data_IF_892724118796
#
_entry.id   IF_892724118796
#
_cell.length_a   1.000
_cell.length_b   1.000
_cell.length_c   1.000
_cell.angle_alpha   90.00
_cell.angle_beta   90.00
_cell.angle_gamma   90.00
#
_symmetry.space_group_name_H-M   'P 1'
#
loop_
_entity.id
_entity.type
_entity.pdbx_description
1 polymer ?
#
# COMPACT_ATOMS: atom_id res chain seq x y z
N UNK A 1 15.69 6.15 29.52
CA UNK A 1 13.94 6.40 29.42
C UNK A 1 14.08 7.07 27.91
N UNK A 2 15.11 8.24 27.76
CA UNK A 2 14.61 9.05 26.69
C UNK A 2 14.89 8.03 25.37
N UNK A 3 16.32 7.49 25.48
CA UNK A 3 16.49 6.38 24.48
C UNK A 3 15.44 5.41 23.80
N UNK A 4 14.76 4.63 24.79
CA UNK A 4 13.91 3.86 24.75
C UNK A 4 12.60 4.24 24.04
N UNK A 5 11.88 5.39 24.57
CA UNK A 5 10.84 5.81 24.49
C UNK A 5 10.80 6.47 22.43
N UNK A 6 11.85 7.12 22.28
CA UNK A 6 12.55 7.41 20.92
C UNK A 6 12.17 6.21 19.97
N UNK A 7 13.00 5.60 20.43
CA UNK A 7 13.07 3.92 19.59
C UNK A 7 11.36 3.63 18.85
N UNK A 8 10.73 3.42 20.43
CA UNK A 8 9.93 2.70 20.18
C UNK A 8 8.82 3.87 19.34
N UNK A 9 8.41 5.13 19.55
CA UNK A 9 7.70 5.77 18.50
C UNK A 9 8.72 5.84 16.98
N UNK A 10 9.55 5.81 17.06
CA UNK A 10 9.91 6.05 14.97
C UNK A 10 9.89 4.23 14.74
N UNK A 11 9.74 3.20 15.74
CA UNK A 11 9.23 1.97 14.98
C UNK A 11 7.78 2.18 14.90
N UNK A 12 6.95 2.43 15.48
CA UNK A 12 5.52 2.31 15.36
C UNK A 12 5.28 3.07 14.03
N UNK A 13 5.97 4.35 13.94
CA UNK A 13 5.97 5.32 12.54
C UNK A 13 6.23 4.54 11.41
N UNK A 14 7.34 3.71 11.58
CA UNK A 14 7.69 3.14 10.24
C UNK A 14 6.89 1.98 9.95
N UNK A 15 6.82 0.78 10.96
CA UNK A 15 5.58 -0.38 10.88
C UNK A 15 3.96 0.73 9.94
N UNK A 16 3.58 1.98 10.62
CA UNK A 16 2.55 2.21 10.68
C UNK A 16 2.38 2.75 9.40
N UNK A 17 3.65 3.23 8.97
CA UNK A 17 3.75 3.51 7.39
C UNK A 17 3.62 2.53 6.30
N UNK A 18 4.53 1.64 6.71
CA UNK A 18 4.08 -0.07 5.83
C UNK A 18 3.01 -0.51 6.08
N UNK A 19 2.10 -0.33 7.15
CA UNK A 19 0.95 -1.24 6.88
C UNK A 19 -0.09 -0.11 6.30
N UNK A 20 0.21 1.13 5.44
CA UNK A 20 -0.76 2.35 5.01
C UNK A 20 -0.58 1.90 3.86
N UNK A 21 0.24 1.04 2.94
CA UNK A 21 0.65 0.66 1.73
C UNK A 21 -0.94 -0.12 1.35
N UNK A 22 -1.54 -0.75 2.30
CA UNK A 22 -2.69 -1.26 1.51
C UNK A 22 -3.89 -0.53 1.54
N UNK A 23 -4.44 0.41 2.74
CA UNK A 23 -5.53 2.09 2.16
C UNK A 23 -5.07 2.30 1.27
N UNK A 24 -3.58 2.91 1.39
CA UNK A 24 -3.35 3.69 0.07
C UNK A 24 -3.30 3.21 -1.43
N UNK A 25 -2.98 2.06 -1.63
CA UNK A 25 -3.35 1.57 -2.74
C UNK A 25 -4.96 1.32 -3.25
N UNK A 26 -5.72 1.26 -2.32
CA UNK A 26 -7.27 1.43 -2.55
C UNK A 26 -7.99 2.27 -2.47
N UNK A 27 -7.91 3.44 -1.17
CA UNK A 27 -8.61 4.02 -0.74
C UNK A 27 -8.41 5.47 -1.59
N UNK A 28 -7.19 5.65 -2.48
CA UNK A 28 -6.80 6.74 -2.79
C UNK A 28 -7.50 6.66 -4.48
N UNK A 29 -7.40 5.11 -4.63
CA UNK A 29 -7.97 5.31 -6.16
C UNK A 29 -9.35 5.43 -6.23
N UNK A 30 -10.05 5.20 -5.69
CA UNK A 30 -11.41 5.06 -5.90
C UNK A 30 -12.18 6.46 -6.83
N UNK A 31 -11.78 7.65 -5.99
CA UNK A 31 -12.12 9.03 -6.79
C UNK A 31 -11.78 8.77 -8.01
N UNK A 32 -10.86 8.50 -8.26
CA UNK A 32 -10.10 8.24 -9.50
C UNK A 32 -10.80 7.69 -10.69
N UNK A 33 -11.36 6.65 -10.22
CA UNK A 33 -12.01 5.30 -11.31
C UNK A 33 -12.77 6.28 -12.48
N UNK A 34 -13.75 7.34 -12.58
CA UNK A 34 -14.48 7.67 -13.56
C UNK A 34 -13.68 8.06 -14.29
N UNK A 35 -12.72 9.03 -13.92
CA UNK A 35 -11.87 9.68 -14.83
C UNK A 35 -10.94 8.44 -15.80
N UNK A 36 -10.70 8.02 -15.17
CA UNK A 36 -9.74 6.42 -16.03
C UNK A 36 -11.10 5.90 -16.93
N UNK A 37 -11.88 5.66 -16.55
CA UNK A 37 -13.47 4.96 -17.65
C UNK A 37 -12.98 6.24 -18.68
N UNK A 38 -12.96 7.86 -18.57
CA UNK A 38 -13.33 8.55 -19.83
C UNK A 38 -12.44 8.48 -20.21
N UNK A 39 -10.94 9.05 -20.03
CA UNK A 39 -9.46 9.29 -20.01
C UNK A 39 -9.06 7.37 -21.39
N UNK A 40 -9.59 6.77 -20.53
CA UNK A 40 -8.95 5.01 -21.73
C UNK A 40 -10.44 5.11 -22.50
N UNK A 41 -11.66 5.36 -22.19
CA UNK A 41 -12.78 5.35 -23.56
C UNK A 41 -13.32 4.03 -23.02
N UNK A 42 -12.73 3.65 -21.70
CA UNK A 42 -13.75 2.21 -21.38
C UNK A 42 -14.88 2.14 -20.49
N UNK A 43 -15.87 1.11 -20.20
CA UNK A 43 -16.67 1.06 -19.47
C UNK A 43 -16.74 1.16 -18.02
N UNK A 44 -17.20 1.69 -17.18
CA UNK A 44 -16.78 1.47 -16.13
C UNK A 44 -16.66 -0.05 -15.43
N UNK A 45 -17.69 -0.83 -15.67
CA UNK A 45 -17.13 -2.14 -15.12
C UNK A 45 -16.19 -2.91 -15.79
N UNK A 46 -15.27 -2.14 -16.92
CA UNK A 46 -14.10 -2.45 -17.42
C UNK A 46 -12.50 -2.22 -16.65
N UNK A 47 -12.88 -0.78 -15.99
CA UNK A 47 -12.10 -0.36 -15.17
C UNK A 47 -11.97 -0.70 -13.68
N UNK A 48 -13.45 -1.77 -13.02
CA UNK A 48 -13.58 -2.05 -11.64
C UNK A 48 -12.78 -3.23 -12.22
N UNK A 49 -12.33 -3.86 -12.86
CA UNK A 49 -11.77 -4.63 -13.11
C UNK A 49 -10.02 -4.67 -12.94
N UNK A 50 -9.54 -3.43 -12.72
CA UNK A 50 -8.36 -2.84 -11.51
C UNK A 50 -8.28 -2.78 -10.46
N UNK A 51 -9.29 -2.90 -9.72
CA UNK A 51 -9.84 -3.13 -8.37
C UNK A 51 -9.69 -5.04 -7.56
N UNK A 52 -10.92 -5.15 -9.08
CA UNK A 52 -10.71 -6.99 -8.30
C UNK A 52 -9.01 -7.37 -8.71
N UNK A 53 -8.83 -7.08 -9.35
CA UNK A 53 -7.06 -7.43 -9.43
C UNK A 53 -6.40 -7.10 -8.62
N UNK A 54 -6.42 -5.51 -7.95
CA UNK A 54 -5.52 -5.51 -6.82
C UNK A 54 -6.02 -6.11 -5.01
N UNK A 55 -7.22 -6.66 -5.45
CA UNK A 55 -7.56 -7.51 -3.76
C UNK A 55 -7.29 -9.26 -4.47
N UNK A 56 -7.57 -9.49 -5.80
CA UNK A 56 -7.35 -11.07 -5.82
C UNK A 56 -5.57 -11.03 -5.82
N UNK A 57 -4.75 -10.32 -6.05
CA UNK A 57 -3.32 -10.07 -6.11
C UNK A 57 -3.25 -9.95 -4.40
N UNK A 58 -3.73 -8.89 -3.66
CA UNK A 58 -3.46 -8.89 -1.96
C UNK A 58 -3.81 -10.61 -1.39
N UNK A 59 -4.82 -10.86 -2.03
CA UNK A 59 -5.37 -12.46 -1.59
C UNK A 59 -3.74 -13.24 -1.25
N UNK A 60 -3.27 -13.13 -2.56
CA UNK A 60 -2.43 -14.31 -2.51
C UNK A 60 -1.43 -13.79 -2.07
N UNK A 61 -1.45 -12.22 -1.88
CA UNK A 61 -0.09 -11.82 -1.16
C UNK A 61 0.18 -12.22 0.18
N UNK A 62 -1.73 -12.12 0.85
CA UNK A 62 -1.43 -12.99 2.39
C UNK A 62 -0.72 -14.29 2.63
N UNK A 63 -0.95 -14.55 1.54
CA UNK A 63 -0.65 -16.33 1.54
C UNK A 63 1.08 -16.25 2.11
N UNK A 64 2.00 -15.48 0.86
CA UNK A 64 2.96 -15.42 0.41
C UNK A 64 4.03 -15.19 1.88
N UNK A 65 3.16 -13.93 2.21
CA UNK A 65 4.55 -13.26 2.55
C UNK A 65 4.86 -13.47 4.32
N UNK A 66 4.02 -14.45 4.98
CA UNK A 66 4.19 -14.64 6.03
C UNK A 66 5.23 -16.11 6.15
N UNK A 67 5.11 -17.12 5.24
CA UNK A 67 6.08 -17.88 4.99
C UNK A 67 7.37 -17.27 4.99
N UNK A 68 7.13 -16.50 3.37
CA UNK A 68 8.49 -15.90 3.01
C UNK A 68 9.29 -14.62 3.58
N UNK A 69 8.76 -13.86 4.47
CA UNK A 69 9.63 -12.91 5.29
C UNK A 69 9.63 -14.07 6.62
N UNK A 70 9.73 -15.43 7.19
CA UNK A 70 9.87 -16.44 8.12
C UNK A 70 11.12 -16.68 7.46
N UNK A 71 10.91 -17.35 6.35
CA UNK A 71 12.56 -17.79 5.45
C UNK A 71 13.63 -17.00 5.24
N UNK A 72 13.42 -16.15 4.66
CA UNK A 72 14.29 -14.80 4.27
C UNK A 72 14.90 -13.54 4.99
N UNK A 73 13.82 -13.67 6.54
CA UNK A 73 14.16 -12.63 7.09
C UNK A 73 13.05 -11.47 6.35
N UNK A 74 12.56 -10.86 7.64
CA UNK A 74 11.64 -9.33 7.46
C UNK A 74 12.58 -8.06 6.63
N UNK A 75 13.34 -8.19 6.33
CA UNK A 75 13.98 -6.70 5.77
C UNK A 75 14.55 -7.20 4.56
N UNK A 76 15.03 -7.96 4.01
CA UNK A 76 14.92 -8.10 2.66
C UNK A 76 13.77 -8.58 1.78
N UNK A 77 12.50 -9.40 2.48
CA UNK A 77 11.46 -9.66 1.73
C UNK A 77 10.53 -8.12 1.67
N UNK A 78 10.73 -7.37 2.62
CA UNK A 78 9.89 -6.06 2.32
C UNK A 78 10.74 -5.02 1.93
N UNK A 79 11.99 -4.96 1.93
CA UNK A 79 12.44 -4.41 0.18
C UNK A 79 12.19 -4.71 -0.33
N UNK A 80 12.22 -6.12 -0.79
CA UNK A 80 11.81 -6.50 -2.51
C UNK A 80 10.40 -6.13 -2.81
N UNK A 81 9.34 -6.04 -1.84
CA UNK A 81 8.25 -5.95 -2.17
C UNK A 81 7.92 -4.24 -2.00
N UNK A 82 8.84 -3.71 -1.81
CA UNK A 82 8.45 -2.02 -1.95
C UNK A 82 9.30 -1.46 -3.07
N UNK A 83 10.04 -2.53 -3.99
CA UNK A 83 10.55 -2.25 -4.74
C UNK A 83 9.75 -2.31 -6.23
N UNK A 84 8.97 -3.43 -5.88
CA UNK A 84 7.81 -3.91 -6.76
C UNK A 84 6.67 -3.47 -7.11
N UNK A 85 6.52 -2.92 -5.63
CA UNK A 85 5.48 -1.50 -5.43
C UNK A 85 5.69 -0.42 -6.25
N UNK A 86 6.64 0.31 -6.03
CA UNK A 86 7.12 1.60 -6.84
C UNK A 86 6.89 1.43 -8.18
N UNK A 87 7.60 0.04 -8.87
CA UNK A 87 7.68 -0.10 -10.07
C UNK A 87 6.61 -0.43 -10.38
N UNK A 88 5.53 -0.99 -9.78
CA UNK A 88 4.06 -1.13 -10.23
C UNK A 88 3.12 0.05 -10.19
N UNK A 89 3.55 0.90 -9.53
CA UNK A 89 2.79 2.45 -9.41
C UNK A 89 3.06 3.39 -10.98
N UNK A 90 4.88 3.32 -10.88
CA UNK A 90 5.27 3.77 -11.74
C UNK A 90 4.48 3.09 -13.19
N UNK A 91 4.66 1.71 -13.31
CA UNK A 91 4.08 1.19 -14.82
C UNK A 91 2.62 1.60 -14.74
N UNK A 92 1.73 1.40 -13.84
CA UNK A 92 0.27 2.60 -13.84
C UNK A 92 -0.14 3.67 -14.25
N UNK A 93 1.14 4.77 -13.98
CA UNK A 93 0.87 5.95 -14.18
C UNK A 93 1.63 5.87 -16.09
N UNK A 94 2.15 5.36 -16.16
CA UNK A 94 2.13 5.15 -17.50
C UNK A 94 1.20 4.52 -18.62
N UNK A 95 0.92 3.78 -17.96
CA UNK A 95 -0.35 3.01 -18.82
C UNK A 95 -1.61 3.97 -19.31
N UNK A 96 -1.96 3.25 -21.28
CA UNK A 96 -2.61 3.71 -21.89
C UNK A 96 -3.20 3.12 -22.43
N UNK A 97 -3.21 2.02 -21.87
CA UNK A 97 -4.83 0.74 -21.89
C UNK A 97 -4.77 0.52 -20.88
N UNK A 98 -6.65 -0.57 -20.98
CA UNK A 98 -6.63 -1.21 -19.72
C UNK A 98 -5.86 -2.31 -19.19
N UNK A 99 -5.71 -3.04 -20.25
CA UNK A 99 -5.04 -4.47 -19.44
C UNK A 99 -3.37 -4.56 -18.74
N UNK A 100 -2.66 -3.73 -19.16
CA UNK A 100 -1.49 -3.49 -18.35
C UNK A 100 -1.88 -2.60 -16.69
N UNK A 101 -2.83 -1.63 -16.83
CA UNK A 101 -3.51 -1.21 -15.47
C UNK A 101 -4.18 -2.67 -14.96
N UNK A 102 -4.59 -3.71 -15.07
CA UNK A 102 -5.38 -4.35 -14.34
C UNK A 102 -3.69 -5.54 -14.10
N UNK A 103 -2.87 -6.08 -15.02
CA UNK A 103 -1.65 -6.53 -14.61
C UNK A 103 -1.39 -6.00 -13.15
N UNK A 104 -0.46 -4.74 -13.71
CA UNK A 104 0.10 -4.23 -12.33
C UNK A 104 -0.40 -3.85 -11.29
N UNK A 105 -1.79 -3.78 -11.24
CA UNK A 105 -2.55 -3.61 -10.38
C UNK A 105 -2.73 -4.95 -8.87
N UNK A 106 -2.75 -6.34 -9.95
CA UNK A 106 -2.79 -7.39 -9.09
C UNK A 106 -1.33 -7.57 -8.58
N UNK A 107 -0.01 -6.77 -9.22
CA UNK A 107 1.30 -6.84 -9.00
C UNK A 107 1.47 -6.11 -7.70
N UNK A 108 0.91 -5.08 -7.66
CA UNK A 108 0.47 -3.97 -6.88
C UNK A 108 -0.10 -4.64 -5.20
N UNK A 109 -1.44 -5.45 -5.66
CA UNK A 109 -1.88 -5.70 -4.73
C UNK A 109 -1.29 -7.34 -4.05
N UNK A 110 -0.44 -7.68 -4.91
CA UNK A 110 0.30 -8.67 -4.48
C UNK A 110 1.60 -8.09 -3.33
N UNK A 111 2.02 -7.30 -3.42
CA UNK A 111 3.18 -6.63 -2.77
C UNK A 111 2.73 -5.51 -1.62
N UNK A 112 1.46 -4.84 -1.50
CA UNK A 112 1.08 -4.35 -0.69
C UNK A 112 0.33 -5.33 0.69
N UNK A 113 0.30 -6.46 0.40
CA UNK A 113 -0.58 -7.47 1.39
C UNK A 113 1.35 -7.34 2.70
N UNK A 114 2.36 -7.36 1.80
CA UNK A 114 3.60 -7.50 2.69
C UNK A 114 3.59 -6.47 3.68
N UNK A 115 3.22 -4.84 3.49
CA UNK A 115 3.41 -3.75 4.38
C UNK A 115 2.83 -4.33 5.74
N UNK A 116 1.61 -4.82 5.70
CA UNK A 116 0.87 -4.89 7.28
C UNK A 116 1.09 -6.27 7.83
N UNK A 117 1.42 -7.38 7.02
CA UNK A 117 1.91 -8.87 7.67
C UNK A 117 3.45 -8.85 8.27
N UNK A 118 4.17 -8.03 7.51
CA UNK A 118 5.65 -7.60 7.64
C UNK A 118 5.46 -6.48 9.37
N UNK A 119 5.25 -6.16 9.31
CA UNK A 119 4.95 -5.05 10.50
C UNK A 119 4.19 -5.26 11.38
N UNK A 120 2.91 -6.48 11.54
CA UNK A 120 2.76 -6.92 12.30
C UNK A 120 3.84 -8.20 13.08
N UNK A 121 4.65 -9.19 12.02
CA UNK A 121 5.45 -9.78 12.38
C UNK A 121 6.52 -8.91 13.47
N UNK A 122 6.76 -8.27 12.93
CA UNK A 122 8.73 -7.69 13.34
C UNK A 122 7.94 -6.55 14.67
N UNK A 123 6.47 -6.42 14.62
CA UNK A 123 5.96 -5.73 16.41
C UNK A 123 5.97 -6.58 17.20
N UNK A 124 5.58 -8.21 16.88
CA UNK A 124 5.77 -9.41 17.75
C UNK A 124 7.17 -9.56 17.79
N UNK A 125 8.47 -9.62 17.36
CA UNK A 125 9.51 -9.85 17.43
C UNK A 125 10.45 -9.45 18.39
N UNK A 126 9.53 -8.07 18.33
CA UNK A 126 10.55 -6.68 19.64
C UNK A 126 9.93 -6.49 20.31
N UNK A 127 8.47 -6.57 20.66
CA UNK A 127 7.79 -6.31 21.98
C UNK A 127 7.29 -7.32 22.90
N UNK A 128 6.68 -6.86 23.97
CA UNK A 128 6.16 -7.68 24.59
C UNK A 128 5.06 -7.65 24.70
N UNK A 129 4.11 -8.57 25.36
CA UNK A 129 2.28 -8.22 24.93
C UNK A 129 1.71 -6.79 25.22
N UNK A 130 2.14 -6.11 26.62
CA UNK A 130 1.41 -4.93 27.21
C UNK A 130 1.94 -3.64 26.25
N UNK A 131 3.20 -3.91 25.04
CA UNK A 131 3.34 -2.74 24.54
C UNK A 131 3.23 -2.98 23.39
N UNK A 132 3.38 -4.79 22.63
CA UNK A 132 2.19 -4.81 21.22
C UNK A 132 1.16 -4.67 21.28
N UNK A 133 -0.05 -4.78 22.14
CA UNK A 133 -1.17 -4.39 22.06
C UNK A 133 -1.42 -2.87 21.56
N UNK A 134 -0.69 -2.37 22.45
CA UNK A 134 -0.62 -0.31 21.97
C UNK A 134 -0.25 -0.08 20.79
N UNK A 135 0.75 -0.35 20.27
CA UNK A 135 1.41 -0.47 19.06
C UNK A 135 0.58 -0.96 17.56
N UNK A 136 0.04 -2.23 17.87
CA UNK A 136 -1.00 -2.47 16.95
C UNK A 136 -2.11 -1.51 17.04
N UNK A 137 -2.88 -1.28 18.10
CA UNK A 137 -3.72 -0.24 17.79
C UNK A 137 -3.34 0.58 17.11
N UNK A 138 -1.96 1.37 17.51
CA UNK A 138 -1.55 2.74 16.74
C UNK A 138 -2.03 2.25 15.31
N UNK A 139 -0.61 1.34 15.00
CA UNK A 139 -0.67 0.68 13.62
C UNK A 139 -2.29 0.81 12.73
N UNK A 140 -3.34 0.51 13.34
CA UNK A 140 -4.80 0.46 12.90
C UNK A 140 -4.98 1.78 13.18
N UNK A 141 -5.38 2.60 14.37
CA UNK A 141 -5.62 3.93 14.27
C UNK A 141 -5.11 4.67 12.87
N UNK A 142 -3.09 4.22 12.53
CA UNK A 142 -3.13 4.84 11.06
C UNK A 142 -3.46 4.94 9.86
N UNK A 143 -3.35 3.27 9.95
CA UNK A 143 -4.32 3.04 8.52
C UNK A 143 -6.00 3.31 8.32
N UNK A 144 -6.38 3.67 9.60
CA UNK A 144 -7.93 3.93 9.37
C UNK A 144 -8.05 5.23 9.15
N UNK A 145 -7.09 5.91 9.42
CA UNK A 145 -7.07 7.44 9.34
C UNK A 145 -6.43 7.99 8.31
N UNK A 146 -5.94 6.84 7.29
CA UNK A 146 -5.35 6.78 6.05
C UNK A 146 -6.92 6.56 5.08
N UNK A 147 -7.84 5.40 5.36
CA UNK A 147 -8.81 5.74 4.63
C UNK A 147 -9.52 6.74 4.44
N UNK A 148 -9.73 7.37 5.89
CA UNK A 148 -10.52 9.09 5.45
C UNK A 148 -9.66 10.00 4.51
N UNK A 149 -8.17 9.77 4.75
CA UNK A 149 -8.01 11.07 4.36
C UNK A 149 -7.42 10.69 2.90
N UNK A 150 -7.04 9.35 2.35
CA UNK A 150 -6.78 8.89 0.67
C UNK A 150 -7.58 9.40 -0.28
N UNK A 151 -8.96 9.15 -0.31
CA UNK A 151 -9.64 9.86 -0.66
C UNK A 151 -9.83 11.04 -0.89
N UNK A 152 -9.87 12.09 -0.37
CA UNK A 152 -9.33 13.22 -0.45
C UNK A 152 -8.25 13.65 -1.19
N UNK A 153 -7.15 13.11 -0.82
CA UNK A 153 -6.17 13.52 -1.46
C UNK A 153 -6.39 12.92 -3.04
N UNK A 154 -6.63 11.86 -3.32
CA UNK A 154 -7.28 11.21 -4.68
C UNK A 154 -8.14 11.98 -5.39
N UNK A 155 -9.31 12.27 -4.87
CA UNK A 155 -10.06 13.22 -5.02
C UNK A 155 -9.47 14.81 -5.78
N UNK A 156 -8.37 15.62 -5.24
CA UNK A 156 -7.78 16.68 -5.13
C UNK A 156 -6.71 16.39 -6.53
N UNK A 157 -6.24 15.65 -6.35
CA UNK A 157 -5.18 15.13 -7.39
C UNK A 157 -5.48 14.89 -8.43
N UNK A 158 -6.42 13.95 -8.79
CA UNK A 158 -7.13 13.87 -10.23
C UNK A 158 -8.15 15.36 -10.74
N UNK A 159 -8.58 15.89 -10.10
CA UNK A 159 -9.44 17.16 -10.00
C UNK A 159 -7.78 18.00 -11.09
N UNK A 160 -6.62 18.20 -10.37
CA UNK A 160 -5.97 19.21 -10.46
C UNK A 160 -4.80 18.74 -11.13
N UNK A 161 -5.00 17.38 -11.62
CA UNK A 161 -3.71 16.99 -12.21
C UNK A 161 -3.58 15.69 -13.30
N UNK A 162 -4.87 15.00 -13.36
CA UNK A 162 -5.29 13.73 -13.87
C UNK A 162 -5.19 12.57 -13.17
N UNK A 163 -5.59 11.70 -13.52
CA UNK A 163 -5.20 10.51 -12.45
C UNK A 163 -4.17 9.75 -12.17
N UNK A 164 -3.36 10.04 -13.33
CA UNK A 164 -1.86 9.53 -13.55
C UNK A 164 -1.02 9.64 -12.32
N UNK A 165 -1.13 11.20 -11.70
CA UNK A 165 -0.79 11.78 -10.50
C UNK A 165 -1.08 10.68 -9.49
N UNK A 166 -1.88 10.47 -8.73
CA UNK A 166 -2.32 9.46 -7.89
C UNK A 166 -1.35 8.13 -7.74
N UNK A 167 -0.72 7.97 -8.88
CA UNK A 167 0.10 6.63 -8.92
C UNK A 167 1.64 7.02 -8.85
N UNK A 168 2.17 8.53 -8.99
CA UNK A 168 3.07 9.26 -8.68
C UNK A 168 3.07 9.70 -7.26
N UNK A 169 2.18 9.98 -6.61
CA UNK A 169 1.72 10.08 -4.95
C UNK A 169 2.60 8.74 -4.53
N UNK A 170 1.49 7.34 -4.82
CA UNK A 170 2.20 6.26 -4.44
C UNK A 170 3.36 5.86 -4.92
N UNK A 171 4.25 6.23 -5.90
CA UNK A 171 5.32 5.93 -6.09
C UNK A 171 6.60 6.65 -4.93
N UNK A 172 5.90 7.96 -4.82
CA UNK A 172 6.63 9.39 -4.05
C UNK A 172 6.85 8.38 -2.40
N UNK A 173 5.85 7.71 -1.84
CA UNK A 173 5.47 7.04 -0.77
C UNK A 173 6.43 5.62 -0.77
N UNK A 174 6.10 4.78 -2.34
CA UNK A 174 6.69 3.74 -1.91
C UNK A 174 8.63 4.24 -1.86
N UNK A 175 9.12 4.98 -2.16
CA UNK A 175 10.32 5.26 -2.36
C UNK A 175 10.98 5.99 -0.71
N UNK A 176 9.81 6.15 -0.26
CA UNK A 176 10.32 6.68 1.03
C UNK A 176 10.25 6.01 2.29
N UNK A 177 9.85 4.52 2.13
CA UNK A 177 9.66 3.60 2.67
C UNK A 177 10.98 2.67 2.18
N UNK A 178 11.90 2.83 1.09
CA UNK A 178 12.96 2.10 0.78
C UNK A 178 14.02 2.57 1.40
#
# INVERSE_FOLDING_TARGET
MGNERTTYLLMAGLLGAMAMLGPLSIDIVLPVLPTMAQELGEPMGRIELSMTAIFAGGAVGQIIYGPLSDRYGRKPVILVALILFTISTIAVSRATTLEPIIFWRFIQGLVMASGRIIANAAARDQFDRERLGKLISLIFLVSVSASVINPLIGGFMVTNFGWQSVFLVMTGYGLTLI
#
